data_IF_743367859272
#
_entry.id   IF_743367859272
#
_cell.length_a   1.000
_cell.length_b   1.000
_cell.length_c   1.000
_cell.angle_alpha   90.00
_cell.angle_beta   90.00
_cell.angle_gamma   90.00
#
_symmetry.space_group_name_H-M   'P 1'
#
loop_
_entity.id
_entity.type
_entity.pdbx_description
1 polymer ?
#
# COMPACT_ATOMS: atom_id res chain seq x y z
N UNK A 1 -8.39 -16.33 6.79
CA UNK A 1 -7.85 -15.04 6.20
C UNK A 1 -6.06 -15.73 5.94
N UNK A 2 -5.80 -14.62 4.90
CA UNK A 2 -4.58 -14.79 4.43
C UNK A 2 -3.84 -13.23 4.38
N UNK A 3 -2.51 -13.51 4.62
CA UNK A 3 -1.73 -12.65 5.22
C UNK A 3 -0.05 -12.77 4.61
N UNK A 4 0.74 -11.86 4.42
CA UNK A 4 1.90 -11.39 4.18
C UNK A 4 2.55 -9.89 4.25
N UNK A 5 3.99 -9.82 5.11
CA UNK A 5 4.38 -8.88 5.49
C UNK A 5 5.99 -8.77 4.72
N UNK A 6 6.01 -7.27 4.71
CA UNK A 6 7.99 -7.45 4.23
C UNK A 6 7.68 -5.90 4.75
N UNK A 7 9.50 -5.91 5.33
CA UNK A 7 10.01 -4.68 5.86
C UNK A 7 11.14 -4.43 5.39
N UNK A 8 11.88 -3.06 5.40
CA UNK A 8 12.48 -2.40 4.68
C UNK A 8 13.24 -1.18 5.90
N UNK A 9 14.45 -1.60 6.47
CA UNK A 9 14.71 -0.21 6.89
C UNK A 9 15.88 0.44 5.75
N UNK A 10 15.21 1.83 5.85
CA UNK A 10 15.68 2.75 4.86
C UNK A 10 16.26 4.23 5.59
N UNK A 11 17.49 4.60 5.37
CA UNK A 11 18.11 5.71 5.17
C UNK A 11 17.09 7.48 4.70
N UNK A 12 15.81 7.13 5.13
CA UNK A 12 14.81 8.25 4.95
C UNK A 12 13.79 8.67 6.05
N UNK A 13 13.93 10.05 6.20
CA UNK A 13 13.18 10.05 7.54
C UNK A 13 11.60 9.82 7.10
N UNK A 14 10.70 9.37 8.19
CA UNK A 14 9.07 9.10 8.06
C UNK A 14 8.45 10.12 7.01
N UNK A 15 8.50 11.34 7.34
CA UNK A 15 7.89 12.48 6.43
C UNK A 15 8.53 12.52 5.23
N UNK A 16 9.88 11.85 4.75
CA UNK A 16 9.58 11.56 2.97
C UNK A 16 9.24 10.48 2.54
N UNK A 17 8.90 9.58 3.32
CA UNK A 17 8.19 8.35 2.93
C UNK A 17 6.84 8.96 2.86
N UNK A 18 6.24 9.54 4.26
CA UNK A 18 4.61 9.91 3.96
C UNK A 18 4.49 11.09 2.62
N UNK A 19 5.33 11.87 2.12
CA UNK A 19 5.04 12.49 1.33
C UNK A 19 5.30 12.09 -0.23
N UNK A 20 5.19 10.74 -0.34
CA UNK A 20 5.06 9.70 -1.18
C UNK A 20 4.04 9.57 -1.13
N UNK A 21 3.49 8.67 -0.14
CA UNK A 21 2.19 8.45 0.17
C UNK A 21 1.07 9.49 0.07
N UNK A 22 1.35 9.99 0.66
CA UNK A 22 0.56 11.37 0.41
C UNK A 22 0.01 12.23 -0.88
N UNK A 23 0.94 12.10 -1.61
CA UNK A 23 1.18 12.52 -3.00
C UNK A 23 0.72 11.26 -3.67
N UNK A 24 -0.46 10.91 -3.69
CA UNK A 24 -1.07 9.41 -4.26
C UNK A 24 -1.11 9.57 -6.28
N UNK A 25 -0.85 10.77 -6.60
CA UNK A 25 -0.84 10.76 -8.03
C UNK A 25 0.88 10.18 -8.79
N UNK A 26 1.76 10.37 -7.96
CA UNK A 26 2.94 9.90 -8.20
C UNK A 26 3.16 8.60 -7.67
N UNK A 27 1.74 7.94 -7.25
CA UNK A 27 2.27 6.13 -7.03
C UNK A 27 2.46 5.11 -8.51
N UNK A 28 2.22 5.68 -9.59
CA UNK A 28 2.83 4.92 -10.89
C UNK A 28 4.11 5.08 -10.91
N UNK A 29 4.82 5.69 -10.08
CA UNK A 29 6.28 6.42 -11.03
C UNK A 29 7.14 5.73 -9.88
N UNK A 30 6.58 5.29 -8.63
CA UNK A 30 7.75 3.65 -7.60
C UNK A 30 6.69 2.65 -7.33
N UNK A 31 5.40 2.60 -7.74
CA UNK A 31 4.59 1.61 -7.81
C UNK A 31 4.73 0.79 -9.11
N UNK A 32 4.85 -0.11 -9.53
CA UNK A 32 5.09 -0.63 -10.86
C UNK A 32 3.90 -1.47 -11.20
N UNK A 33 3.05 -1.86 -10.40
CA UNK A 33 1.93 -2.61 -10.05
C UNK A 33 0.66 -1.76 -10.25
N UNK A 34 0.69 -0.31 -10.52
CA UNK A 34 -0.04 0.96 -10.56
C UNK A 34 -0.15 1.38 -11.64
N UNK A 35 -1.23 1.26 -12.73
CA UNK A 35 -1.30 2.33 -13.70
C UNK A 35 -1.57 4.13 -13.40
N UNK A 36 -2.87 3.83 -12.49
CA UNK A 36 -3.38 4.96 -12.43
C UNK A 36 -4.02 4.88 -11.09
N UNK A 37 -3.99 6.05 -10.39
CA UNK A 37 -4.77 6.20 -8.87
C UNK A 37 -5.35 7.20 -9.22
N UNK A 38 -6.84 7.42 -8.15
CA UNK A 38 -7.21 8.92 -8.23
C UNK A 38 -7.92 8.95 -6.96
N UNK A 39 -7.70 9.33 -5.98
CA UNK A 39 -8.89 9.53 -4.70
C UNK A 39 -9.25 11.20 -4.24
N UNK A 40 -10.65 10.63 -4.26
CA UNK A 40 -11.73 11.73 -4.08
C UNK A 40 -11.42 12.35 -3.03
N UNK A 41 -10.88 13.77 -3.08
CA UNK A 41 -10.66 14.87 -1.61
C UNK A 41 -9.09 14.36 -1.09
N UNK A 42 -9.14 14.44 0.27
CA UNK A 42 -7.64 14.37 0.91
C UNK A 42 -6.95 13.15 0.94
N UNK A 43 -6.14 12.74 1.26
CA UNK A 43 -5.62 12.05 1.87
C UNK A 43 -6.09 11.51 3.49
N UNK A 44 -7.38 10.74 3.83
CA UNK A 44 -7.46 10.67 5.26
C UNK A 44 -8.06 9.58 5.18
N UNK A 45 -8.65 9.07 6.48
CA UNK A 45 -9.30 8.00 6.50
C UNK A 45 -10.56 8.15 6.29
N UNK A 46 -11.72 7.50 5.16
CA UNK A 46 -12.94 6.97 5.12
C UNK A 46 -13.20 7.82 3.50
N UNK A 47 -11.94 8.04 3.30
CA UNK A 47 -11.85 9.42 1.90
C UNK A 47 -11.58 7.24 0.96
N UNK A 48 -12.46 7.98 -0.11
CA UNK A 48 -12.67 7.02 -1.53
C UNK A 48 -11.89 7.28 -2.61
N UNK A 49 -12.22 6.36 -4.04
CA UNK A 49 -11.11 6.90 -4.95
C UNK A 49 -11.48 5.35 -5.88
N UNK A 50 -10.23 5.33 -6.46
CA UNK A 50 -10.08 4.37 -7.84
C UNK A 50 -9.17 4.08 -8.24
N UNK A 51 -8.44 2.75 -8.53
CA UNK A 51 -6.76 2.33 -8.88
C UNK A 51 -7.00 1.09 -9.96
N UNK A 52 -6.16 1.70 -10.96
CA UNK A 52 -6.05 0.72 -12.22
C UNK A 52 -4.62 0.11 -12.37
N UNK A 53 -4.63 -1.93 -11.68
CA UNK A 53 -3.53 -1.79 -11.65
C UNK A 53 -3.07 -2.40 -12.81
N UNK A 54 -1.91 -2.59 -13.45
CA UNK A 54 -1.55 -2.71 -14.29
C UNK A 54 -2.06 -4.42 -15.17
N UNK A 55 -2.84 -3.58 -16.46
CA UNK A 55 -3.34 -5.14 -17.16
C UNK A 55 -4.68 -5.45 -16.69
N UNK A 56 -5.35 -4.91 -15.21
CA UNK A 56 -6.49 -5.37 -14.95
C UNK A 56 -7.43 -4.20 -15.15
N UNK A 57 -9.01 -4.69 -14.85
CA UNK A 57 -9.78 -3.58 -14.40
C UNK A 57 -9.46 -2.45 -13.73
N UNK A 58 -10.51 -1.47 -13.85
CA UNK A 58 -9.87 -0.23 -12.24
C UNK A 58 -11.43 -0.71 -11.07
N UNK A 59 -10.64 -0.76 -10.21
CA UNK A 59 -11.00 -1.43 -8.75
C UNK A 59 -11.06 -0.09 -7.88
N UNK A 60 -12.34 0.19 -7.01
CA UNK A 60 -12.30 1.01 -5.76
C UNK A 60 -11.58 1.01 -4.74
N UNK A 61 -11.35 1.82 -4.10
CA UNK A 61 -10.06 1.50 -2.67
C UNK A 61 -10.63 2.97 -2.66
N UNK A 62 -10.51 2.40 -0.75
CA UNK A 62 -11.25 3.15 0.15
C UNK A 62 -10.05 3.02 1.56
N UNK A 63 -9.73 4.42 1.75
CA UNK A 63 -8.87 4.75 2.53
C UNK A 63 -8.75 4.63 4.00
N UNK A 64 -9.08 3.32 5.25
CA UNK A 64 -9.64 3.10 6.09
C UNK A 64 -9.24 3.81 7.07
N UNK A 65 -7.85 3.50 7.10
CA UNK A 65 -6.80 4.33 8.23
C UNK A 65 -5.96 5.26 7.98
N UNK A 66 -5.90 6.62 8.61
CA UNK A 66 -4.81 7.36 8.15
C UNK A 66 -4.02 8.12 9.23
N UNK A 67 -2.83 7.91 9.68
CA UNK A 67 -1.89 8.52 10.30
C UNK A 67 -1.02 8.94 9.84
N UNK A 68 -0.86 10.61 10.05
CA UNK A 68 0.35 11.50 9.43
C UNK A 68 1.73 11.42 9.80
N UNK A 69 2.63 10.87 8.92
CA UNK A 69 3.83 10.14 9.10
C UNK A 69 3.84 8.78 9.87
N UNK A 70 3.04 8.33 10.10
CA UNK A 70 3.18 6.84 11.43
C UNK A 70 2.60 5.71 9.92
N UNK A 71 1.15 5.78 9.52
CA UNK A 71 0.70 4.65 8.69
C UNK A 71 -0.36 5.13 7.99
N UNK A 72 -0.80 4.43 6.91
CA UNK A 72 -2.46 4.06 6.46
C UNK A 72 -2.48 2.99 6.03
N UNK A 73 -3.84 2.37 5.62
CA UNK A 73 -4.43 1.02 5.55
C UNK A 73 -5.39 1.88 4.38
N UNK A 74 -5.78 0.93 3.00
CA UNK A 74 -6.38 0.77 2.00
C UNK A 74 -7.20 -0.60 2.36
N UNK A 75 -8.56 -0.37 1.41
CA UNK A 75 -9.60 -1.66 1.33
C UNK A 75 -9.94 -1.19 -0.12
N UNK A 76 -9.33 -2.82 -0.58
CA UNK A 76 -10.27 -2.99 -2.24
C UNK A 76 -11.24 -4.30 -1.99
N UNK A 77 -12.48 -4.33 -2.34
CA UNK A 77 -13.02 -5.16 -2.76
C UNK A 77 -12.55 -6.35 -3.32
N UNK A 78 -12.39 -7.32 -3.28
CA UNK A 78 -12.62 -8.71 -4.24
C UNK A 78 -13.42 -9.76 -4.68
N UNK A 79 -14.08 -9.22 -5.80
CA UNK A 79 -15.32 -9.89 -5.83
C UNK A 79 -16.46 -9.41 -4.76
N UNK A 80 -17.39 -10.35 -4.50
CA UNK A 80 -18.63 -9.69 -3.89
C UNK A 80 -18.56 -10.62 -2.37
N UNK A 81 -17.30 -11.05 -2.03
CA UNK A 81 -16.57 -12.39 -1.09
C UNK A 81 -15.72 -11.90 -0.23
N UNK A 82 -14.98 -11.20 -0.34
CA UNK A 82 -13.38 -10.80 0.18
C UNK A 82 -13.10 -9.52 -0.59
N UNK A 83 -12.10 -9.16 0.77
CA UNK A 83 -11.78 -7.69 0.82
C UNK A 83 -9.99 -7.87 0.58
N UNK A 84 -9.46 -7.28 -0.06
CA UNK A 84 -7.54 -6.83 -0.13
C UNK A 84 -7.50 -5.71 0.84
N UNK A 85 -7.05 -5.83 1.54
CA UNK A 85 -6.25 -4.88 2.61
C UNK A 85 -5.13 -4.89 2.64
N UNK A 86 -4.54 -3.23 2.08
CA UNK A 86 -3.16 -3.01 2.31
C UNK A 86 -2.97 -2.08 3.81
N UNK A 87 -1.71 -2.25 4.59
CA UNK A 87 -1.63 -1.52 5.62
C UNK A 87 -0.06 -1.32 5.40
N UNK A 88 0.15 -0.34 5.92
CA UNK A 88 1.34 0.71 5.41
C UNK A 88 1.53 1.37 6.86
N UNK A 89 3.14 1.15 7.30
CA UNK A 89 3.49 1.42 8.49
C UNK A 89 5.16 2.16 8.42
N UNK A 90 5.14 3.20 8.91
CA UNK A 90 6.22 4.08 9.23
C UNK A 90 7.31 3.52 10.73
N UNK A 91 8.16 3.20 10.99
CA UNK A 91 8.68 3.36 12.50
C UNK A 91 10.13 3.45 12.11
N UNK A 92 10.38 4.95 12.70
CA UNK A 92 11.54 6.00 12.98
C UNK A 92 12.69 4.81 13.62
N UNK A 93 13.88 4.57 12.90
CA UNK A 93 14.85 4.00 14.11
C UNK A 93 15.58 4.40 14.81
N UNK A 94 16.01 4.07 15.75
CA UNK A 94 17.34 4.68 16.72
C UNK A 94 18.50 4.78 15.83
N UNK A 95 18.78 5.92 15.56
CA UNK A 95 20.21 6.35 15.32
C UNK A 95 19.99 7.24 13.64
N UNK A 96 18.33 7.12 13.49
CA UNK A 96 18.07 8.11 11.60
C UNK A 96 17.14 6.74 11.30
N UNK A 97 16.72 7.45 10.24
CA UNK A 97 16.03 6.40 8.88
C UNK A 97 14.92 5.72 9.62
N UNK A 98 14.14 5.29 8.78
CA UNK A 98 13.05 4.75 8.54
C UNK A 98 12.45 3.05 8.31
N UNK A 99 11.38 2.16 9.07
CA UNK A 99 11.58 0.69 8.90
C UNK A 99 10.22 1.28 8.27
N UNK A 100 9.74 0.81 7.27
CA UNK A 100 8.74 0.79 5.90
C UNK A 100 8.33 -0.73 5.84
N UNK A 101 7.31 -1.04 6.33
CA UNK A 101 6.37 -1.70 6.61
C UNK A 101 5.16 -2.14 5.71
N UNK A 102 4.60 -3.06 4.95
CA UNK A 102 4.31 -3.33 3.90
C UNK A 102 3.50 -4.44 4.33
N UNK A 103 1.92 -4.21 4.51
CA UNK A 103 1.11 -6.04 4.89
C UNK A 103 -0.21 -5.74 3.98
N UNK A 104 -0.42 -7.15 3.55
CA UNK A 104 -1.40 -7.64 2.34
C UNK A 104 -2.13 -8.20 3.78
N UNK A 105 -3.37 -8.42 3.45
CA UNK A 105 -4.30 -9.00 4.27
C UNK A 105 -5.60 -9.49 3.07
N UNK A 106 -5.97 -10.42 3.13
CA UNK A 106 -7.29 -11.32 1.98
C UNK A 106 -7.87 -11.74 3.18
N UNK A 107 -9.50 -10.95 4.17
CA UNK A 107 -9.84 -11.39 4.15
C UNK A 107 -11.32 -11.55 3.71
N UNK A 108 -12.14 -11.86 4.85
CA UNK A 108 -13.91 -12.11 4.24
C UNK A 108 -14.26 -13.50 4.11
N UNK A 109 -15.81 -14.13 3.56
CA UNK A 109 -15.83 -15.21 3.46
C UNK A 109 -15.16 -16.32 2.63
N UNK A 110 -14.89 -15.81 1.44
CA UNK A 110 -13.97 -16.20 0.41
C UNK A 110 -12.34 -16.53 1.09
N UNK A 111 -12.13 -15.66 1.69
CA UNK A 111 -10.99 -15.56 1.89
C UNK A 111 -9.61 -16.57 1.95
N UNK A 112 -10.03 -18.01 2.51
CA UNK A 112 -9.57 -19.38 2.38
C UNK A 112 -9.47 -19.65 1.15
N UNK A 113 -10.13 -19.06 -0.09
CA UNK A 113 -9.97 -19.93 -1.10
C UNK A 113 -8.88 -18.81 -2.44
N UNK A 114 -9.76 -17.72 -2.18
CA UNK A 114 -8.98 -16.24 -3.29
C UNK A 114 -7.50 -15.84 -2.52
N UNK A 115 -7.35 -15.57 -1.12
CA UNK A 115 -5.73 -15.77 -0.47
C UNK A 115 -4.50 -16.74 -1.18
N UNK A 116 -5.02 -18.05 -1.09
CA UNK A 116 -3.36 -18.79 -1.54
C UNK A 116 -3.77 -18.54 -3.55
N UNK A 117 -4.60 -18.04 -4.23
CA UNK A 117 -4.84 -17.66 -4.98
C UNK A 117 -3.86 -16.51 -5.30
N UNK A 118 -4.00 -15.33 -5.05
CA UNK A 118 -4.12 -14.11 -5.23
C UNK A 118 -2.87 -13.40 -4.14
N UNK A 119 -3.14 -14.04 -3.12
CA UNK A 119 -2.21 -13.01 -2.02
C UNK A 119 -0.53 -13.36 -2.65
N UNK A 120 0.12 -14.66 -2.71
CA UNK A 120 1.44 -14.74 -3.44
C UNK A 120 1.71 -13.99 -4.83
N UNK A 121 0.68 -13.78 -5.48
CA UNK A 121 0.90 -13.30 -6.54
C UNK A 121 1.51 -11.36 -6.17
N UNK A 122 0.12 -11.08 -5.21
CA UNK A 122 0.49 -9.97 -4.93
C UNK A 122 1.54 -9.52 -3.67
N UNK A 123 2.15 -10.41 -2.95
CA UNK A 123 3.52 -10.92 -1.65
C UNK A 123 4.55 -10.52 -3.09
N UNK A 124 4.65 -11.36 -4.00
CA UNK A 124 5.99 -11.21 -4.66
C UNK A 124 6.31 -9.51 -5.28
N UNK A 125 5.54 -9.03 -5.14
CA UNK A 125 5.84 -7.46 -5.52
C UNK A 125 6.49 -6.37 -4.63
N UNK A 126 5.75 -6.74 -3.02
CA UNK A 126 6.13 -6.00 -2.52
C UNK A 126 7.26 -5.56 -1.92
N UNK A 127 7.93 -6.71 -2.13
CA UNK A 127 10.01 -6.25 -1.69
C UNK A 127 10.20 -5.19 -2.67
N UNK A 128 10.09 -5.57 -3.88
CA UNK A 128 10.48 -4.45 -4.58
C UNK A 128 9.88 -2.90 -4.61
N UNK A 129 8.48 -3.22 -4.39
CA UNK A 129 7.51 -1.69 -3.93
C UNK A 129 7.86 -1.12 -3.02
N UNK A 130 8.59 -1.80 -1.81
CA UNK A 130 9.02 -1.06 -0.43
C UNK A 130 10.35 -0.50 -1.26
N UNK A 131 11.07 -1.06 -2.04
CA UNK A 131 12.66 -0.68 -2.25
C UNK A 131 12.83 1.11 -3.50
N UNK A 132 11.42 0.83 -4.34
CA UNK A 132 11.39 1.76 -4.82
C UNK A 132 10.67 3.09 -4.11
N UNK A 133 9.93 2.02 -3.37
CA UNK A 133 9.11 3.90 -2.63
C UNK A 133 10.41 4.42 -1.59
N UNK A 134 11.23 3.85 -1.28
CA UNK A 134 12.46 4.05 0.01
C UNK A 134 13.66 5.08 -1.17
N UNK A 135 13.93 5.15 -2.30
CA UNK A 135 14.29 5.68 -3.52
C UNK A 135 13.66 6.56 -3.76
N UNK A 136 12.36 6.42 -4.10
CA UNK A 136 11.53 7.72 -4.44
C UNK A 136 11.65 8.72 -3.32
N UNK A 137 11.44 8.35 -2.05
CA UNK A 137 11.62 9.68 -1.03
C UNK A 137 12.95 9.61 -0.95
N UNK A 138 14.08 9.02 -1.05
CA UNK A 138 15.12 9.68 -0.69
C UNK A 138 15.70 10.98 -1.85
N UNK A 139 14.93 10.95 -2.81
CA UNK A 139 15.22 11.46 -4.22
C UNK A 139 13.93 13.10 -4.04
N UNK A 140 13.36 13.34 -2.98
CA UNK A 140 12.40 14.57 -2.68
C UNK A 140 13.26 15.11 -1.34
#
# INVERSE_FOLDING_TARGET
MWEFEHSLDADVTPEQVWARYADHATWPEWHAGIAQIHIDGPFAAGSTGTMTPVGQDTVPVTLTEVTVNESFSDETPVGDTAVLRFVHRLAALPGGGTRITHRVEIDGPAADQVGPQLGPQIAKGIPTIVESLAKAAQAG
#
